data_IF_220371659609
#
_entry.id   IF_220371659609
#
_cell.length_a   1.000
_cell.length_b   1.000
_cell.length_c   1.000
_cell.angle_alpha   90.00
_cell.angle_beta   90.00
_cell.angle_gamma   90.00
#
_symmetry.space_group_name_H-M   'P 1'
#
loop_
_entity.id
_entity.type
_entity.pdbx_description
1 polymer ?
#
# COMPACT_ATOMS: atom_id res chain seq x y z
N UNK A 1 -11.12 9.51 -24.17
CA UNK A 1 -10.82 9.01 -22.02
C UNK A 1 -11.24 10.42 -21.51
N UNK A 2 -12.16 10.01 -20.21
CA UNK A 2 -12.36 10.87 -19.53
C UNK A 2 -11.71 11.37 -18.17
N UNK A 3 -10.79 12.14 -17.81
CA UNK A 3 -10.13 12.48 -16.64
C UNK A 3 -11.10 13.13 -15.39
N UNK A 4 -10.97 11.69 -14.38
CA UNK A 4 -11.81 12.04 -13.43
C UNK A 4 -10.63 12.36 -12.34
N UNK A 5 -11.18 13.77 -11.45
CA UNK A 5 -10.18 13.95 -9.79
C UNK A 5 -11.03 13.37 -9.11
N UNK A 6 -10.51 12.96 -7.97
CA UNK A 6 -11.13 12.09 -6.94
C UNK A 6 -10.62 12.75 -5.69
N UNK A 7 -11.33 14.11 -5.37
CA UNK A 7 -10.78 14.26 -3.38
C UNK A 7 -11.19 13.16 -2.82
N UNK A 8 -10.36 12.32 -1.35
CA UNK A 8 -11.03 11.63 -0.47
C UNK A 8 -10.26 11.73 0.50
N UNK A 9 -10.51 10.56 1.47
CA UNK A 9 -9.66 10.34 2.57
C UNK A 9 -10.26 8.24 2.59
N UNK A 10 -10.04 8.24 3.14
CA UNK A 10 -10.19 6.59 3.83
C UNK A 10 -11.01 5.98 2.95
N UNK A 11 -12.44 6.22 4.03
CA UNK A 11 -13.90 5.21 3.49
C UNK A 11 -14.59 5.41 2.55
N UNK A 12 -14.85 6.49 1.86
CA UNK A 12 -15.46 6.95 1.13
C UNK A 12 -14.89 6.64 -0.63
N UNK A 13 -13.88 6.50 -0.92
CA UNK A 13 -12.63 5.68 -1.75
C UNK A 13 -12.70 4.31 -2.15
N UNK A 14 -13.45 3.84 -1.14
CA UNK A 14 -13.34 1.98 -1.10
C UNK A 14 -14.58 1.42 -2.32
N UNK A 15 -15.77 2.35 -2.29
CA UNK A 15 -16.85 1.87 -3.15
C UNK A 15 -16.88 2.53 -5.05
N UNK A 16 -15.56 3.73 -4.39
CA UNK A 16 -15.99 4.88 -5.74
C UNK A 16 -15.20 4.60 -6.86
N UNK A 17 -13.88 4.09 -5.92
CA UNK A 17 -12.73 4.20 -7.18
C UNK A 17 -12.73 2.74 -8.12
N UNK A 18 -12.51 2.04 -7.37
CA UNK A 18 -13.58 0.54 -8.22
C UNK A 18 -14.19 0.35 -9.10
N UNK A 19 -15.66 1.41 -9.14
CA UNK A 19 -16.61 1.58 -9.45
C UNK A 19 -15.93 2.63 -11.12
N UNK A 20 -15.06 3.32 -10.92
CA UNK A 20 -14.89 4.03 -11.63
C UNK A 20 -13.67 3.63 -12.92
N UNK A 21 -13.15 2.73 -11.68
CA UNK A 21 -11.75 2.25 -13.07
C UNK A 21 -12.22 1.23 -13.61
N UNK A 22 -13.27 0.23 -13.40
CA UNK A 22 -13.34 -0.99 -13.94
C UNK A 22 -14.40 -0.25 -15.48
N UNK A 23 -14.27 1.13 -15.66
CA UNK A 23 -15.21 1.12 -16.70
C UNK A 23 -14.15 1.77 -17.97
N UNK A 24 -14.56 1.33 -19.17
CA UNK A 24 -13.34 2.01 -19.74
C UNK A 24 -13.44 3.42 -20.20
N UNK A 25 -12.32 3.63 -20.58
CA UNK A 25 -12.22 5.00 -21.21
C UNK A 25 -12.04 5.76 -20.10
N UNK A 26 -12.11 5.62 -18.54
CA UNK A 26 -11.51 6.46 -17.70
C UNK A 26 -10.78 6.45 -16.96
N UNK A 27 -9.96 7.69 -16.80
CA UNK A 27 -8.59 7.78 -16.50
C UNK A 27 -8.72 8.41 -14.96
N UNK A 28 -8.75 7.77 -13.57
CA UNK A 28 -8.78 8.17 -12.15
C UNK A 28 -7.98 8.51 -11.97
N UNK A 29 -7.74 10.02 -11.20
CA UNK A 29 -6.54 10.65 -10.24
C UNK A 29 -7.50 10.55 -8.78
N UNK A 30 -6.38 9.81 -7.95
CA UNK A 30 -7.04 10.51 -6.30
C UNK A 30 -5.91 11.34 -5.90
N UNK A 31 -7.07 12.28 -4.48
CA UNK A 31 -6.00 13.27 -4.25
C UNK A 31 -6.63 12.41 -3.13
N UNK A 32 -5.70 12.43 -2.29
CA UNK A 32 -5.69 11.67 -0.77
C UNK A 32 -5.69 12.72 0.52
N UNK A 33 -6.50 13.09 1.20
CA UNK A 33 -5.62 13.68 2.40
C UNK A 33 -5.00 12.85 3.39
N UNK A 34 -3.89 13.12 4.30
CA UNK A 34 -2.95 12.32 4.74
C UNK A 34 -2.37 12.80 6.49
N UNK A 35 -4.37 12.94 6.61
CA UNK A 35 -4.05 13.96 8.37
C UNK A 35 -4.49 12.96 9.15
N UNK A 36 -4.96 11.74 8.78
CA UNK A 36 -5.03 10.24 10.09
C UNK A 36 -3.57 10.45 10.88
N UNK A 37 -3.86 9.65 11.97
CA UNK A 37 -2.81 10.17 12.96
C UNK A 37 -3.65 9.00 14.34
N UNK A 38 -4.21 8.12 13.81
CA UNK A 38 -5.10 7.24 15.08
C UNK A 38 -3.50 5.99 14.98
N UNK A 39 -4.21 5.04 16.13
CA UNK A 39 -3.42 3.86 16.13
C UNK A 39 -1.83 3.88 15.33
N UNK A 40 -1.94 2.72 14.86
CA UNK A 40 -0.63 2.84 13.57
C UNK A 40 -0.11 3.55 12.53
N UNK A 41 -1.00 4.44 12.44
CA UNK A 41 -0.86 5.68 11.66
C UNK A 41 0.02 6.13 12.49
N UNK A 42 -0.27 6.60 13.48
CA UNK A 42 0.05 8.15 14.78
C UNK A 42 1.58 7.76 14.63
N UNK A 43 1.92 6.51 15.14
CA UNK A 43 3.16 5.60 15.44
C UNK A 43 4.31 5.60 14.12
N UNK A 44 3.42 5.52 12.97
CA UNK A 44 4.46 5.51 11.80
C UNK A 44 4.74 7.26 11.70
N UNK A 45 3.88 8.03 12.01
CA UNK A 45 3.87 9.50 11.96
C UNK A 45 4.80 9.93 12.77
N UNK A 46 4.72 9.41 13.90
CA UNK A 46 5.76 10.25 15.20
C UNK A 46 7.31 9.61 14.86
N UNK A 47 7.15 8.42 14.40
CA UNK A 47 8.53 7.57 14.33
C UNK A 47 9.52 8.09 13.38
N UNK A 48 8.92 8.40 11.88
CA UNK A 48 9.48 9.00 10.58
C UNK A 48 9.08 10.19 10.39
N UNK A 49 8.26 11.18 11.28
CA UNK A 49 8.28 12.46 11.49
C UNK A 49 7.58 13.14 10.01
N UNK A 50 6.51 11.82 9.80
CA UNK A 50 5.92 11.90 8.22
C UNK A 50 4.70 12.12 8.52
N UNK A 51 3.91 12.94 7.00
CA UNK A 51 2.22 12.38 7.36
C UNK A 51 1.62 10.59 7.03
N UNK A 52 0.33 11.02 7.61
CA UNK A 52 -0.32 9.66 7.91
C UNK A 52 -0.41 8.97 6.83
N UNK A 53 -0.11 7.69 6.80
CA UNK A 53 0.31 6.83 5.27
C UNK A 53 -0.69 5.86 5.10
N UNK A 54 -1.76 5.87 6.07
CA UNK A 54 -3.06 5.01 6.29
C UNK A 54 -3.79 5.15 5.23
N UNK A 55 -4.14 6.61 4.55
CA UNK A 55 -5.29 6.39 3.61
C UNK A 55 -4.78 6.08 2.52
N UNK A 56 -3.47 6.91 1.94
CA UNK A 56 -2.81 6.39 0.98
C UNK A 56 -2.34 5.57 0.42
N UNK A 57 -2.39 4.20 1.55
CA UNK A 57 -2.38 2.71 1.11
C UNK A 57 -3.34 2.15 0.73
N UNK A 58 -4.06 2.23 1.87
CA UNK A 58 -5.54 1.91 0.92
C UNK A 58 -6.09 2.17 0.23
N UNK A 59 -5.81 3.41 -0.52
CA UNK A 59 -6.20 4.12 -1.90
C UNK A 59 -5.42 3.64 -2.95
N UNK A 60 -4.05 3.05 -2.94
CA UNK A 60 -3.18 2.31 -3.59
C UNK A 60 -3.84 0.74 -3.79
N UNK A 61 -4.39 0.68 -3.05
CA UNK A 61 -4.32 -0.74 -2.44
C UNK A 61 -5.63 -1.20 -3.49
N UNK A 62 -6.73 -0.49 -3.60
CA UNK A 62 -8.15 -0.40 -4.85
C UNK A 62 -7.86 -0.14 -5.74
N UNK A 63 -6.54 0.80 -5.86
CA UNK A 63 -5.87 1.27 -7.67
C UNK A 63 -4.81 -0.39 -8.18
N UNK A 64 -4.66 -1.12 -7.44
CA UNK A 64 -4.18 -2.36 -8.25
C UNK A 64 -4.41 -2.67 -9.26
N UNK A 65 -3.72 -2.69 -10.39
CA UNK A 65 -4.12 -3.07 -11.73
C UNK A 65 -4.46 -4.73 -11.21
N UNK A 66 -5.66 -5.40 -11.60
CA UNK A 66 -5.99 -6.88 -11.47
C UNK A 66 -5.62 -7.68 -12.28
N UNK A 67 -5.40 -7.03 -13.75
CA UNK A 67 -4.70 -7.76 -14.52
C UNK A 67 -3.22 -7.88 -14.61
N UNK A 68 -2.26 -7.76 -13.56
CA UNK A 68 -0.58 -7.93 -13.25
C UNK A 68 -1.04 -9.10 -12.67
N UNK A 69 0.68 -9.70 -13.13
CA UNK A 69 0.53 -10.83 -12.50
C UNK A 69 0.71 -11.12 -11.24
N UNK A 70 1.65 -10.02 -10.42
CA UNK A 70 2.25 -9.90 -9.24
C UNK A 70 0.94 -8.84 -8.64
N UNK A 71 -0.56 -9.18 -8.99
CA UNK A 71 -1.95 -8.45 -8.23
C UNK A 71 -1.91 -8.98 -6.62
N UNK A 72 -1.50 -10.68 -6.66
CA UNK A 72 -2.05 -11.22 -5.62
C UNK A 72 -0.76 -10.92 -4.60
N UNK A 73 0.31 -11.19 -4.78
CA UNK A 73 1.52 -10.69 -3.50
C UNK A 73 1.40 -9.05 -3.97
N UNK A 74 1.20 -8.34 -4.29
CA UNK A 74 0.80 -6.76 -4.00
C UNK A 74 -0.67 -6.36 -2.66
N UNK A 75 -1.68 -7.50 -3.40
CA UNK A 75 -2.71 -7.08 -1.96
C UNK A 75 -2.12 -7.73 -0.94
N UNK A 76 -2.04 -9.32 -0.63
CA UNK A 76 -1.33 -9.38 -0.04
C UNK A 76 -0.02 -8.42 1.21
N UNK A 77 0.97 -8.16 0.10
CA UNK A 77 1.79 -6.91 1.23
C UNK A 77 0.72 -5.61 1.42
N UNK A 78 -0.08 -5.11 0.70
CA UNK A 78 -0.54 -3.73 1.29
C UNK A 78 -1.29 -4.07 2.10
N UNK A 79 -2.08 -5.71 2.14
CA UNK A 79 -3.01 -5.65 3.56
C UNK A 79 -1.94 -6.91 4.95
N UNK A 80 -1.18 -6.94 4.83
CA UNK A 80 0.32 -7.22 5.74
C UNK A 80 0.16 -6.44 7.04
N UNK A 81 -0.28 -7.32 8.13
CA UNK A 81 0.03 -6.74 9.57
C UNK A 81 0.83 -7.42 10.63
N UNK A 82 2.14 -7.11 10.80
CA UNK A 82 2.96 -7.90 11.62
C UNK A 82 2.18 -8.34 12.99
N UNK A 83 2.30 -9.42 13.30
CA UNK A 83 0.95 -10.18 14.46
C UNK A 83 1.66 -8.94 15.89
N UNK A 84 1.27 -9.07 16.93
CA UNK A 84 1.26 -8.47 17.58
C UNK A 84 2.42 -9.78 18.60
N UNK A 85 2.46 -10.43 18.47
CA UNK A 85 3.14 -11.50 19.27
C UNK A 85 4.69 -11.83 18.41
N UNK A 86 4.73 -11.23 17.07
CA UNK A 86 5.98 -11.16 16.40
C UNK A 86 7.13 -10.46 17.66
N UNK A 87 8.53 -11.64 16.92
CA UNK A 87 10.02 -10.89 17.84
C UNK A 87 10.23 -10.21 16.74
N UNK A 88 10.77 -8.54 17.49
CA UNK A 88 11.29 -7.78 16.97
C UNK A 88 12.36 -7.86 16.17
N UNK A 89 13.11 -8.58 16.56
CA UNK A 89 14.40 -8.93 15.80
C UNK A 89 14.64 -9.77 14.51
N UNK A 90 13.86 -10.69 14.38
CA UNK A 90 13.27 -11.42 13.87
C UNK A 90 12.67 -10.47 12.32
N UNK A 91 11.82 -9.64 12.58
CA UNK A 91 11.42 -8.89 11.68
C UNK A 91 12.35 -8.28 11.31
N UNK A 92 12.75 -6.90 11.85
CA UNK A 92 13.84 -6.28 11.49
C UNK A 92 14.94 -6.86 10.72
N UNK A 93 15.74 -8.11 10.97
CA UNK A 93 16.42 -9.22 9.91
C UNK A 93 16.15 -9.51 8.75
N UNK A 94 14.64 -9.86 9.00
CA UNK A 94 14.17 -10.48 7.08
C UNK A 94 13.70 -9.01 6.96
N UNK A 95 13.77 -7.66 7.11
CA UNK A 95 13.30 -6.69 6.95
C UNK A 95 14.70 -5.64 6.51
N UNK A 96 15.94 -5.88 6.85
CA UNK A 96 17.21 -5.83 6.18
C UNK A 96 17.85 -6.50 5.12
N UNK A 97 16.90 -7.90 5.56
CA UNK A 97 17.93 -8.56 4.24
C UNK A 97 16.72 -8.20 2.84
N UNK A 98 15.50 -7.77 3.12
CA UNK A 98 14.80 -7.75 1.85
C UNK A 98 15.75 -6.19 1.35
N UNK A 99 15.43 -5.16 2.28
CA UNK A 99 16.16 -3.68 1.99
C UNK A 99 17.23 -3.37 1.28
N UNK A 100 18.36 -4.73 1.59
CA UNK A 100 19.57 -4.21 1.31
C UNK A 100 19.85 -5.71 0.42
N UNK A 101 18.69 -6.00 -0.62
CA UNK A 101 18.57 -6.58 -1.63
C UNK A 101 18.95 -8.34 -1.80
N UNK A 102 19.25 -9.16 -0.67
CA UNK A 102 19.97 -10.30 -0.42
C UNK A 102 18.74 -10.93 0.16
N UNK A 103 17.21 -10.72 -0.24
CA UNK A 103 16.30 -11.55 -0.17
C UNK A 103 15.25 -11.11 -1.28
N UNK A 104 14.49 -11.71 -2.03
CA UNK A 104 13.04 -11.20 -2.63
C UNK A 104 11.93 -11.81 -1.97
N UNK A 105 12.13 -12.22 -0.85
CA UNK A 105 10.87 -12.84 0.02
C UNK A 105 10.93 -11.45 1.16
N UNK A 106 9.75 -11.04 1.41
CA UNK A 106 9.15 -10.25 2.44
C UNK A 106 7.82 -10.13 2.92
N UNK A 107 7.82 -11.56 4.47
CA UNK A 107 6.57 -11.41 4.33
C UNK A 107 6.04 -13.12 4.07
N UNK A 108 6.35 -13.56 3.48
CA UNK A 108 6.19 -14.88 2.67
C UNK A 108 5.22 -14.05 1.57
N UNK A 109 6.10 -13.05 0.90
CA UNK A 109 5.46 -12.58 -0.10
C UNK A 109 6.73 -12.75 -1.35
N UNK A 110 6.66 -13.18 -2.54
CA UNK A 110 7.84 -13.06 -3.23
C UNK A 110 7.78 -11.86 -3.86
N UNK A 111 8.81 -10.72 -4.03
CA UNK A 111 8.60 -9.68 -5.11
C UNK A 111 9.62 -9.82 -5.55
N UNK A 112 9.35 -10.57 -6.87
CA UNK A 112 9.70 -10.33 -8.29
C UNK A 112 10.42 -9.07 -8.95
N UNK A 113 9.21 -8.22 -8.94
CA UNK A 113 9.42 -6.78 -10.09
C UNK A 113 10.68 -6.16 -9.28
N UNK A 114 11.66 -5.60 -10.17
CA UNK A 114 13.11 -5.03 -9.95
C UNK A 114 12.44 -3.46 -9.69
N UNK A 115 11.15 -3.12 -9.80
CA UNK A 115 11.27 -1.61 -9.43
C UNK A 115 10.56 -1.57 -8.59
N UNK A 116 10.42 -2.62 -7.36
CA UNK A 116 10.15 -2.63 -5.94
C UNK A 116 11.38 -3.11 -4.91
N UNK A 117 12.84 -3.06 -5.62
CA UNK A 117 13.76 -3.31 -5.23
C UNK A 117 15.04 -2.30 -5.58
N UNK A 118 14.93 -1.42 -6.33
CA UNK A 118 15.70 -0.28 -6.94
C UNK A 118 15.27 0.51 -5.97
#
# INVERSE_FOLDING_TARGET
>A
MFNVVILNGGRGASTIIPALISRQRIQVTSVVNAYDDGKSTGEIRRFFGMLGPSDIRKVQELMLPKDDPDYDNNLALFQYRFPLDCVRDDVLDQLKLFANGKSTELVGVNLMNTRVRD
#
